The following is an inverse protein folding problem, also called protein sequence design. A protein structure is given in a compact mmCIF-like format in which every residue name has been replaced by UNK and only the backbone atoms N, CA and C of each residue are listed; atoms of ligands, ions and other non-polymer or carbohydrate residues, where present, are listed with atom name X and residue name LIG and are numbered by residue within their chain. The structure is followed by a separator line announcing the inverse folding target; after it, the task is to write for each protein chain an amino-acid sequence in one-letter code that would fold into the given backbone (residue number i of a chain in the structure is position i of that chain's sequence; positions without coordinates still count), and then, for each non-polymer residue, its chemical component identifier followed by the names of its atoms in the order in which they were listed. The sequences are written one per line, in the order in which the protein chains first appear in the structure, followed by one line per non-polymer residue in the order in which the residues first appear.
data_IF_458539379893
#
_entry.id   IF_458539379893
#
_cell.length_a   1.000
_cell.length_b   1.000
_cell.length_c   1.000
_cell.angle_alpha   90.00
_cell.angle_beta   90.00
_cell.angle_gamma   90.00
#
_symmetry.space_group_name_H-M   'P 1'
#
loop_
_entity.id
_entity.type
_entity.pdbx_description
1 polymer ?
#
# COMPACT_ATOMS: atom_id res chain seq x y z
N UNK A 1 15.68 -51.05 -7.14
CA UNK A 1 14.81 -50.36 -6.67
C UNK A 1 14.96 -48.80 -7.05
N UNK A 2 13.47 -48.46 -7.72
CA UNK A 2 13.66 -47.47 -8.55
C UNK A 2 12.73 -46.50 -7.47
N UNK A 3 12.98 -45.32 -7.03
CA UNK A 3 12.32 -44.50 -6.16
C UNK A 3 11.50 -43.72 -6.66
N UNK A 4 10.06 -43.61 -6.59
CA UNK A 4 9.40 -42.80 -6.82
C UNK A 4 8.88 -41.70 -6.12
N UNK A 5 9.76 -40.18 -6.67
CA UNK A 5 9.14 -39.28 -5.93
C UNK A 5 7.46 -39.12 -6.57
N UNK A 6 7.43 -38.37 -5.38
CA UNK A 6 5.84 -38.25 -5.27
C UNK A 6 5.83 -36.73 -5.36
N UNK A 7 5.40 -35.63 -6.28
CA UNK A 7 4.48 -34.36 -6.11
C UNK A 7 4.04 -34.24 -5.18
N UNK A 8 3.67 -33.50 -4.36
CA UNK A 8 2.60 -32.73 -3.97
C UNK A 8 2.22 -31.30 -4.30
N UNK A 9 1.06 -31.32 -5.22
CA UNK A 9 0.28 -30.07 -5.54
C UNK A 9 0.48 -28.94 -4.89
N UNK A 10 1.30 -28.03 -5.53
CA UNK A 10 0.78 -26.14 -4.71
C UNK A 10 -0.43 -26.06 -4.96
N UNK A 11 -0.91 -25.34 -3.78
CA UNK A 11 -2.19 -25.17 -4.20
C UNK A 11 -2.12 -23.54 -4.88
N UNK A 12 -2.61 -23.99 -6.30
CA UNK A 12 -2.96 -22.62 -6.80
C UNK A 12 -3.99 -21.77 -6.04
N UNK A 13 -4.54 -20.78 -5.13
CA UNK A 13 -5.77 -20.48 -5.31
C UNK A 13 -5.60 -19.41 -6.28
N UNK A 14 -6.47 -19.82 -7.12
CA UNK A 14 -7.04 -19.29 -7.91
C UNK A 14 -7.65 -17.33 -7.52
N UNK A 15 -6.73 -16.48 -7.50
CA UNK A 15 -7.09 -15.21 -6.92
C UNK A 15 -8.36 -15.03 -7.56
N UNK A 16 -9.83 -15.06 -7.13
CA UNK A 16 -11.20 -14.54 -7.58
C UNK A 16 -11.25 -13.09 -7.65
N UNK A 17 -11.19 -12.10 -8.72
CA UNK A 17 -11.10 -11.05 -8.93
C UNK A 17 -12.86 -10.50 -8.75
N UNK A 18 -12.63 -9.75 -7.46
CA UNK A 18 -14.01 -9.00 -7.81
C UNK A 18 -14.15 -8.69 -8.69
N UNK A 19 -15.74 -8.34 -8.85
CA UNK A 19 -16.17 -7.73 -10.77
C UNK A 19 -15.88 -6.02 -10.37
N UNK A 20 -17.51 -5.57 -10.91
CA UNK A 20 -17.73 -4.21 -10.67
C UNK A 20 -17.98 -3.78 -9.41
N UNK A 21 -17.32 -3.01 -8.35
CA UNK A 21 -17.53 -2.61 -7.09
C UNK A 21 -18.93 -1.39 -6.73
N UNK A 22 -19.85 -1.80 -5.52
CA UNK A 22 -20.83 -0.91 -5.55
C UNK A 22 -20.71 0.59 -5.98
N UNK A 23 -21.56 1.26 -6.48
CA UNK A 23 -21.83 3.09 -6.45
C UNK A 23 -21.52 3.06 -5.21
N UNK A 24 -20.05 4.37 -4.98
CA UNK A 24 -20.01 4.95 -3.94
C UNK A 24 -18.82 4.09 -3.06
N UNK A 25 -18.46 3.02 -3.45
CA UNK A 25 -17.66 2.12 -2.89
C UNK A 25 -16.57 2.39 -2.94
N UNK A 26 -15.45 2.03 -2.34
CA UNK A 26 -14.10 1.50 -2.09
C UNK A 26 -13.18 0.44 -1.43
N UNK A 27 -12.13 -0.45 -2.55
CA UNK A 27 -11.81 -1.58 -1.94
C UNK A 27 -10.99 -1.40 -1.01
N UNK A 28 -11.27 -2.30 0.45
CA UNK A 28 -10.19 -2.74 1.76
C UNK A 28 -9.39 -2.85 1.07
N UNK A 29 -7.88 -2.43 1.97
CA UNK A 29 -6.78 -2.84 1.38
C UNK A 29 -6.13 -2.61 0.02
N UNK A 30 -6.99 -1.91 -0.85
CA UNK A 30 -6.19 -1.42 -2.14
C UNK A 30 -6.40 0.16 -2.27
N UNK A 31 -5.81 1.08 -1.48
CA UNK A 31 -6.40 2.26 -1.16
C UNK A 31 -7.29 3.13 -1.00
N UNK A 32 -8.57 2.69 -0.79
CA UNK A 32 -9.76 2.63 -0.37
C UNK A 32 -9.66 2.88 0.64
N UNK A 33 -10.44 4.19 1.92
CA UNK A 33 -10.46 4.40 3.20
C UNK A 33 -11.37 5.50 3.21
N UNK A 34 -12.19 5.46 4.27
CA UNK A 34 -13.31 6.60 4.53
C UNK A 34 -12.48 7.90 4.34
N UNK A 35 -11.51 8.31 4.50
CA UNK A 35 -11.05 9.53 4.53
C UNK A 35 -11.31 10.42 3.01
N UNK A 36 -11.38 9.19 1.96
CA UNK A 36 -11.53 9.86 0.17
C UNK A 36 -13.34 10.16 0.99
N UNK A 37 -13.02 11.42 -0.13
CA UNK A 37 -14.37 12.08 -0.08
C UNK A 37 -16.07 11.64 -0.64
N UNK A 38 -15.45 11.19 -1.72
CA UNK A 38 -15.87 10.32 -2.69
C UNK A 38 -16.48 8.78 -2.37
N UNK A 39 -15.84 8.44 -0.95
CA UNK A 39 -16.12 7.07 -0.70
C UNK A 39 -17.35 6.93 0.25
N UNK A 40 -18.27 6.75 -0.08
CA UNK A 40 -19.63 6.22 0.84
C UNK A 40 -19.59 4.79 1.26
N UNK A 41 -18.62 4.03 1.43
CA UNK A 41 -18.55 2.64 2.19
C UNK A 41 -17.41 2.12 1.63
N UNK A 42 -16.69 1.91 2.81
CA UNK A 42 -15.50 0.55 2.01
C UNK A 42 -15.78 -1.01 2.08
N UNK A 43 -15.87 -1.70 0.74
CA UNK A 43 -15.85 -3.02 0.50
C UNK A 43 -15.01 -3.63 0.45
N UNK A 44 -15.00 -4.82 0.88
CA UNK A 44 -13.94 -6.13 0.80
C UNK A 44 -14.26 -7.40 -0.11
N UNK A 45 -13.33 -7.62 -0.65
CA UNK A 45 -13.25 -8.70 -1.86
C UNK A 45 -12.99 -10.09 -1.17
N UNK A 46 -14.06 -10.50 -0.95
CA UNK A 46 -14.29 -12.36 -0.16
C UNK A 46 -15.20 -13.21 -1.38
N UNK A 47 -13.96 -14.37 -1.61
CA UNK A 47 -14.46 -14.64 -2.90
C UNK A 47 -15.47 -14.90 -3.72
N UNK A 48 -14.65 -13.67 -4.26
CA UNK A 48 -15.17 -13.03 -5.60
C UNK A 48 -16.57 -12.04 -5.43
N UNK A 49 -17.08 -12.03 -4.41
CA UNK A 49 -18.10 -11.12 -4.19
C UNK A 49 -17.48 -9.80 -3.42
N UNK A 50 -18.35 -8.62 -3.17
CA UNK A 50 -18.12 -7.70 -2.48
C UNK A 50 -19.06 -7.83 -1.51
N UNK A 51 -18.38 -7.48 -0.25
CA UNK A 51 -19.09 -7.56 1.17
C UNK A 51 -18.87 -6.16 1.94
N UNK A 52 -19.67 -5.13 2.03
CA UNK A 52 -19.79 -4.06 3.15
C UNK A 52 -18.94 -4.66 4.25
N UNK A 53 -17.68 -3.42 4.43
CA UNK A 53 -16.97 -3.78 5.86
C UNK A 53 -17.73 -2.16 6.12
N UNK A 54 -17.15 -1.33 6.03
CA UNK A 54 -17.96 -0.11 6.67
C UNK A 54 -18.68 1.05 5.61
N UNK A 55 -19.53 1.43 6.54
CA UNK A 55 -20.12 2.83 6.08
C UNK A 55 -19.58 4.39 6.32
N UNK A 56 -19.08 4.68 5.42
CA UNK A 56 -17.99 6.05 5.32
C UNK A 56 -18.93 7.37 6.26
N UNK A 57 -18.96 7.87 6.85
CA UNK A 57 -19.74 9.08 7.59
C UNK A 57 -19.58 9.73 6.22
N UNK A 58 -20.18 9.94 5.10
CA UNK A 58 -19.65 11.27 3.93
C UNK A 58 -20.42 12.39 4.87
N UNK A 59 -19.94 12.60 5.36
CA UNK A 59 -20.23 14.23 5.69
C UNK A 59 -21.83 14.73 5.21
N UNK A 60 -22.58 14.05 5.37
CA UNK A 60 -24.15 15.17 5.23
C UNK A 60 -24.52 16.34 5.91
N UNK A 61 -23.55 17.32 5.29
CA UNK A 61 -23.86 18.59 5.47
C UNK A 61 -22.79 19.44 6.57
N UNK A 62 -21.96 20.50 6.09
CA UNK A 62 -21.60 21.50 6.58
C UNK A 62 -20.81 21.89 7.75
N UNK A 63 -20.11 22.94 7.37
CA UNK A 63 -18.67 23.75 7.78
C UNK A 63 -18.55 23.62 9.17
N UNK A 64 -16.77 23.48 9.16
CA UNK A 64 -16.08 23.18 10.24
C UNK A 64 -14.57 23.71 10.45
N UNK A 65 -14.21 24.10 9.92
CA UNK A 65 -12.54 24.80 10.01
C UNK A 65 -11.96 24.04 12.00
N UNK A 66 -11.14 23.55 11.22
CA UNK A 66 -10.20 23.19 12.97
C UNK A 66 -9.34 21.69 12.13
N UNK A 67 -8.07 22.02 11.96
CA UNK A 67 -6.93 20.90 11.68
C UNK A 67 -6.58 20.30 13.04
N UNK A 68 -6.54 18.66 13.24
CA UNK A 68 -6.45 17.85 14.54
C UNK A 68 -5.57 16.71 13.40
N UNK A 69 -4.29 16.57 13.70
CA UNK A 69 -3.61 15.65 13.52
C UNK A 69 -4.35 13.89 13.68
N UNK A 70 -4.09 13.24 13.15
CA UNK A 70 -4.63 11.65 12.51
C UNK A 70 -3.93 11.28 13.92
N UNK A 71 -4.76 11.33 14.98
CA UNK A 71 -3.83 10.35 16.50
C UNK A 71 -4.64 8.69 15.90
N UNK A 72 -3.56 7.97 15.61
CA UNK A 72 -3.82 6.46 14.59
C UNK A 72 -3.94 5.59 16.11
N UNK A 73 -5.09 5.40 15.82
CA UNK A 73 -5.99 4.33 16.64
C UNK A 73 -4.78 2.70 16.42
N UNK A 74 -4.64 2.13 17.51
CA UNK A 74 -3.99 1.10 17.76
C UNK A 74 -5.06 -0.07 17.37
N UNK A 75 -5.11 -0.67 16.19
CA UNK A 75 -5.38 -2.01 15.77
C UNK A 75 -4.26 -3.17 15.87
N UNK A 76 -4.76 -3.98 16.45
CA UNK A 76 -3.74 -5.23 16.73
C UNK A 76 -3.79 -5.95 15.78
N UNK A 77 -2.52 -5.83 14.58
CA UNK A 77 -2.06 -6.56 13.89
C UNK A 77 -0.84 -5.62 13.05
N UNK A 78 0.61 -6.28 14.19
CA UNK A 78 1.83 -5.49 13.92
C UNK A 78 2.10 -5.12 13.06
N UNK A 79 1.97 -5.28 11.98
CA UNK A 79 3.18 -4.37 10.65
C UNK A 79 3.00 -2.96 11.30
N UNK A 80 4.60 -2.60 11.52
CA UNK A 80 5.39 -1.48 12.15
C UNK A 80 5.40 -0.88 10.16
N UNK A 81 4.89 0.42 9.95
CA UNK A 81 5.17 0.40 8.59
C UNK A 81 6.58 1.54 8.69
N UNK A 82 7.05 1.07 7.50
CA UNK A 82 8.38 1.94 7.37
C UNK A 82 7.97 3.58 7.06
N UNK A 83 8.75 4.50 7.76
CA UNK A 83 8.89 5.77 7.34
C UNK A 83 9.94 6.43 6.54
N UNK A 84 9.81 6.98 5.56
CA UNK A 84 10.83 7.64 5.26
C UNK A 84 10.98 9.44 5.30
N UNK A 85 12.12 10.59 5.79
CA UNK A 85 11.87 11.54 6.15
C UNK A 85 11.72 11.96 4.17
N UNK A 86 10.95 12.62 4.02
CA UNK A 86 9.92 13.62 3.47
C UNK A 86 10.13 15.04 3.66
N UNK A 87 11.20 15.54 4.57
CA UNK A 87 11.56 17.43 4.73
C UNK A 87 12.02 17.72 3.95
N UNK A 88 12.72 17.11 3.03
CA UNK A 88 13.39 17.73 1.90
C UNK A 88 12.42 17.01 0.10
N UNK A 89 11.54 16.81 0.29
CA UNK A 89 10.35 16.57 -0.84
C UNK A 89 10.56 17.37 -2.04
N UNK A 90 10.43 17.09 -3.38
CA UNK A 90 10.39 18.05 -4.46
C UNK A 90 9.04 17.66 -5.19
N UNK A 91 8.67 18.63 -6.04
CA UNK A 91 7.87 17.94 -7.13
C UNK A 91 8.27 17.65 -8.59
N UNK A 92 7.83 17.21 -9.49
CA UNK A 92 8.73 17.09 -10.84
C UNK A 92 9.58 16.59 -11.37
N UNK A 93 10.19 15.87 -10.67
CA UNK A 93 11.43 14.38 -10.64
C UNK A 93 11.14 13.74 -12.09
N UNK A 94 11.85 14.18 -13.20
CA UNK A 94 12.14 13.22 -14.59
C UNK A 94 13.31 12.78 -14.56
N UNK A 95 13.02 12.01 -15.43
CA UNK A 95 11.90 10.89 -16.06
C UNK A 95 11.54 10.10 -15.00
N UNK A 96 10.39 9.83 -15.15
CA UNK A 96 9.22 9.01 -14.53
C UNK A 96 9.96 7.67 -13.95
N UNK A 97 9.73 7.33 -12.48
CA UNK A 97 10.30 5.69 -12.08
C UNK A 97 9.58 4.85 -12.94
N UNK A 98 10.66 4.40 -13.60
CA UNK A 98 9.90 3.12 -14.75
C UNK A 98 10.19 1.38 -13.76
N UNK A 99 9.52 0.13 -13.60
CA UNK A 99 9.86 -0.74 -13.02
C UNK A 99 11.04 -1.32 -13.60
N UNK A 100 11.40 -1.91 -12.25
CA UNK A 100 10.94 -1.99 -11.02
C UNK A 100 11.44 -0.75 -9.91
N UNK A 101 11.67 0.81 -10.49
CA UNK A 101 11.97 1.40 -9.68
C UNK A 101 9.96 2.05 -8.94
N UNK A 102 10.23 2.08 -8.11
CA UNK A 102 8.83 2.94 -7.59
C UNK A 102 8.92 3.93 -6.87
N UNK A 103 7.90 4.78 -6.37
CA UNK A 103 7.89 5.89 -5.32
C UNK A 103 8.23 5.22 -3.63
N UNK A 104 8.54 5.79 -3.18
CA UNK A 104 9.07 5.42 -1.67
C UNK A 104 7.73 5.47 -1.05
N UNK A 105 6.77 6.05 -1.26
CA UNK A 105 5.31 5.92 -0.80
C UNK A 105 4.96 4.60 -0.83
N UNK A 106 5.30 4.17 -1.86
CA UNK A 106 5.02 2.42 -2.11
C UNK A 106 5.22 1.63 -1.07
N UNK A 107 6.43 1.92 -0.31
CA UNK A 107 7.24 1.37 0.82
C UNK A 107 6.23 1.71 2.19
N UNK A 108 6.05 2.76 2.38
CA UNK A 108 5.73 3.16 3.43
C UNK A 108 3.91 2.27 4.20
N UNK A 109 3.35 1.80 3.04
CA UNK A 109 2.28 0.84 3.43
C UNK A 109 2.41 -0.26 4.22
N UNK A 110 1.03 -0.53 4.95
CA UNK A 110 1.45 -1.79 5.92
C UNK A 110 1.22 -2.82 5.00
N UNK A 111 2.08 -3.71 5.14
CA UNK A 111 2.51 -4.96 4.06
C UNK A 111 3.97 -5.14 3.89
N UNK A 112 4.23 -6.29 3.30
CA UNK A 112 6.24 -6.29 2.84
C UNK A 112 6.36 -6.14 1.14
N UNK A 113 6.62 -4.87 0.90
CA UNK A 113 6.75 -4.09 -0.14
C UNK A 113 7.53 -5.09 -1.39
N UNK A 114 8.32 -5.64 -0.58
CA UNK A 114 9.23 -6.50 -1.70
C UNK A 114 8.46 -7.82 -1.92
N UNK A 115 6.98 -8.45 -2.06
CA UNK A 115 6.33 -8.68 -2.49
C UNK A 115 5.80 -8.33 -3.84
N UNK A 116 5.93 -6.92 -3.85
CA UNK A 116 5.01 -6.13 -5.07
C UNK A 116 6.18 -6.70 -6.34
N UNK A 117 6.16 -5.67 -7.50
CA UNK A 117 7.16 -5.77 -8.49
C UNK A 117 8.43 -4.67 -8.41
N UNK A 118 8.11 -3.82 -7.32
CA UNK A 118 9.15 -2.70 -6.32
C UNK A 118 10.15 -3.62 -6.19
N UNK A 119 11.23 -2.72 -6.80
CA UNK A 119 12.85 -3.28 -6.02
C UNK A 119 13.74 -2.19 -5.76
N UNK A 120 13.28 -1.36 -5.92
CA UNK A 120 13.90 -0.21 -5.12
C UNK A 120 12.81 1.09 -5.25
N UNK A 121 13.03 1.92 -4.30
CA UNK A 121 12.57 3.00 -3.50
C UNK A 121 13.03 4.22 -3.64
N UNK A 122 12.04 5.23 -4.18
CA UNK A 122 12.70 6.50 -4.28
C UNK A 122 12.08 7.69 -4.28
N UNK A 123 12.35 8.56 -3.37
CA UNK A 123 11.71 9.96 -3.27
C UNK A 123 12.42 10.68 -3.85
N UNK A 124 11.58 11.80 -4.30
CA UNK A 124 11.41 13.19 -5.58
C UNK A 124 12.46 13.90 -4.64
N UNK A 125 13.81 14.22 -4.62
CA UNK A 125 14.31 15.40 -4.10
C UNK A 125 14.47 16.58 -4.79
N UNK A 126 15.18 17.86 -4.33
CA UNK A 126 15.07 18.92 -5.03
C UNK A 126 16.58 18.79 -5.86
N UNK A 127 17.51 17.30 -6.21
CA UNK A 127 18.53 17.10 -6.77
C UNK A 127 18.21 16.05 -7.89
N UNK A 128 16.83 15.39 -7.90
CA UNK A 128 16.23 14.41 -8.39
C UNK A 128 15.31 13.47 -8.09
N UNK A 129 15.57 11.75 -8.25
CA UNK A 129 15.26 10.94 -7.40
C UNK A 129 16.19 10.38 -6.81
N UNK A 130 15.97 10.34 -5.11
CA UNK A 130 16.85 9.55 -4.35
C UNK A 130 16.54 8.92 -3.80
N UNK A 131 17.38 7.30 -4.07
CA UNK A 131 17.33 5.97 -3.58
C UNK A 131 17.17 6.27 -1.89
N UNK A 132 15.96 5.63 -1.21
CA UNK A 132 15.58 5.80 0.40
C UNK A 132 15.64 3.91 0.76
N UNK A 133 15.35 3.08 -0.13
CA UNK A 133 15.57 2.23 0.45
C UNK A 133 15.19 0.66 -0.80
N UNK A 134 15.40 -0.41 -1.03
CA UNK A 134 15.65 -1.48 -1.53
C UNK A 134 15.04 -2.80 -0.89
N UNK A 135 14.83 -3.71 -2.17
CA UNK A 135 14.23 -5.21 -1.69
C UNK A 135 15.73 -6.12 -1.77
N UNK A 136 16.09 -6.49 -0.79
CA UNK A 136 17.58 -7.21 -0.69
C UNK A 136 17.18 -8.66 -1.14
N UNK A 137 18.11 -9.89 -1.61
CA UNK A 137 17.51 -11.00 -1.85
C UNK A 137 16.81 -11.92 -1.33
N UNK A 138 16.91 -11.76 0.22
CA UNK A 138 15.90 -12.24 0.97
C UNK A 138 14.81 -11.56 1.16
N UNK A 139 14.39 -10.83 0.24
CA UNK A 139 12.91 -10.64 0.28
C UNK A 139 12.86 -9.05 1.27
N UNK A 140 13.82 -8.64 1.36
CA UNK A 140 13.81 -8.31 2.82
C UNK A 140 14.00 -6.63 2.56
N UNK A 141 12.99 -5.53 2.95
CA UNK A 141 13.29 -3.84 2.70
C UNK A 141 14.60 -3.62 3.81
N UNK A 142 15.78 -2.84 2.73
CA UNK A 142 16.42 -2.39 3.06
C UNK A 142 16.42 -0.84 3.40
N UNK A 143 16.17 -0.29 4.15
CA UNK A 143 15.85 1.23 4.44
C UNK A 143 17.57 2.08 4.22
N UNK A 144 17.90 3.28 3.64
CA UNK A 144 19.02 3.91 3.88
C UNK A 144 18.74 4.57 5.25
N UNK A 145 19.90 4.53 5.67
CA UNK A 145 19.98 5.35 6.97
C UNK A 145 19.64 6.84 6.95
N UNK A 146 20.16 7.36 5.59
CA UNK A 146 20.29 8.95 5.77
C UNK A 146 18.48 9.26 5.38
N UNK A 147 17.86 8.27 4.96
CA UNK A 147 16.50 8.85 4.51
C UNK A 147 15.33 7.93 6.01
N UNK A 148 16.13 7.87 6.86
CA UNK A 148 15.00 7.74 8.23
C UNK A 148 15.02 9.24 9.13
N UNK A 149 13.56 9.55 9.80
CA UNK A 149 13.50 10.88 10.75
C UNK A 149 14.81 10.61 11.80
#
# INVERSE_FOLDING_TARGET
MVTVLAVLAGCGEELLLCGKIPEGGCPVGRGGTCDDELCEALYDCVEGNWTLAETCESGSGGGGIGGGAPQGGSGAGGCEPVVFDHSDDAEGCTPDLQPPDCPGEAAEVCGDPCLTECIDFYLCKATGWTLVGFCNDAGELVVDPESTP
#
